data_IF_187586219268
#
_entry.id   IF_187586219268
#
_cell.length_a   1.000
_cell.length_b   1.000
_cell.length_c   1.000
_cell.angle_alpha   90.00
_cell.angle_beta   90.00
_cell.angle_gamma   90.00
#
_symmetry.space_group_name_H-M   'P 1'
#
loop_
_entity.id
_entity.type
_entity.pdbx_description
1 polymer ?
#
# COMPACT_ATOMS: atom_id res chain seq x y z
N UNK A 1 -46.44 -15.97 -2.62
CA UNK A 1 -45.66 -16.27 -1.48
C UNK A 1 -44.11 -17.41 -1.55
N UNK A 2 -44.43 -18.47 -2.32
CA UNK A 2 -43.40 -19.48 -2.69
C UNK A 2 -41.87 -18.84 -3.51
N UNK A 3 -42.43 -18.03 -4.62
CA UNK A 3 -41.76 -17.35 -5.23
C UNK A 3 -41.22 -16.47 -4.96
N UNK A 4 -41.55 -15.25 -4.23
CA UNK A 4 -41.03 -14.49 -3.00
C UNK A 4 -39.79 -14.90 -1.98
N UNK A 5 -39.82 -16.01 -1.74
CA UNK A 5 -39.00 -16.86 -1.00
C UNK A 5 -38.06 -17.51 -1.62
N UNK A 6 -38.15 -17.60 -2.94
CA UNK A 6 -36.90 -18.17 -3.64
C UNK A 6 -36.14 -16.78 -4.74
N UNK A 7 -36.34 -15.39 -4.52
CA UNK A 7 -35.64 -14.37 -4.53
C UNK A 7 -34.88 -14.09 -3.20
N UNK A 8 -35.40 -14.08 -2.06
CA UNK A 8 -34.70 -13.89 -1.48
C UNK A 8 -33.76 -14.69 -0.68
N UNK A 9 -33.13 -15.79 -1.38
CA UNK A 9 -32.61 -16.81 -1.20
C UNK A 9 -31.48 -16.31 -2.10
N UNK A 10 -32.05 -16.31 -3.23
CA UNK A 10 -30.84 -15.77 -4.76
C UNK A 10 -30.37 -14.70 -4.45
N UNK A 11 -30.82 -13.70 -3.47
CA UNK A 11 -29.99 -12.39 -3.44
C UNK A 11 -29.48 -12.36 -2.57
N UNK A 12 -29.37 -13.53 -1.33
CA UNK A 12 -28.63 -13.79 -0.05
C UNK A 12 -27.21 -14.49 -0.91
N UNK A 13 -27.25 -15.46 -1.23
CA UNK A 13 -26.21 -15.75 -2.00
C UNK A 13 -25.43 -15.01 -3.42
N UNK A 14 -25.91 -14.53 -4.11
CA UNK A 14 -25.13 -13.26 -4.83
C UNK A 14 -24.60 -12.34 -3.95
N UNK A 15 -25.22 -11.58 -3.20
CA UNK A 15 -24.66 -10.87 -2.25
C UNK A 15 -23.06 -10.92 -2.21
N UNK A 16 -22.88 -12.03 -1.66
CA UNK A 16 -20.95 -11.85 -1.13
C UNK A 16 -19.91 -12.03 -2.26
N UNK A 17 -20.42 -11.87 -3.69
CA UNK A 17 -19.59 -11.71 -4.54
C UNK A 17 -19.22 -10.56 -4.81
N UNK A 18 -20.14 -9.13 -4.15
CA UNK A 18 -19.52 -7.92 -4.47
C UNK A 18 -19.01 -7.53 -3.50
N UNK A 19 -18.81 -7.91 -2.30
CA UNK A 19 -18.11 -7.91 -1.51
C UNK A 19 -16.54 -7.58 -1.56
N UNK A 20 -15.93 -6.02 -1.93
CA UNK A 20 -14.46 -5.98 -2.12
C UNK A 20 -13.96 -5.87 -0.83
N UNK A 21 -13.02 -6.61 -0.65
CA UNK A 21 -11.79 -6.44 0.48
C UNK A 21 -11.74 -4.80 1.09
N UNK A 22 -12.20 -4.37 2.20
CA UNK A 22 -11.60 -3.58 2.21
C UNK A 22 -10.15 -2.98 2.68
N UNK A 23 -9.39 -2.28 1.95
CA UNK A 23 -8.17 -1.60 2.84
C UNK A 23 -8.21 -1.26 3.96
N UNK A 24 -6.74 -1.64 5.09
CA UNK A 24 -6.46 -1.14 6.35
C UNK A 24 -6.28 -0.08 6.62
N UNK A 25 -6.11 0.75 7.32
CA UNK A 25 -5.22 1.87 7.92
C UNK A 25 -3.94 1.84 8.89
N UNK A 26 -3.25 2.79 8.22
CA UNK A 26 -2.09 2.94 9.48
C UNK A 26 -2.06 3.50 10.44
N UNK A 27 -1.15 2.69 11.03
CA UNK A 27 -1.42 3.08 12.67
C UNK A 27 -0.64 4.38 12.85
N UNK A 28 -1.59 4.96 13.79
CA UNK A 28 -0.99 6.20 14.34
C UNK A 28 -0.24 6.52 14.91
N UNK A 29 0.48 7.53 15.07
CA UNK A 29 1.68 7.68 15.73
C UNK A 29 3.12 6.68 15.76
N UNK A 30 2.91 6.19 14.60
CA UNK A 30 3.84 5.21 13.72
C UNK A 30 4.94 5.57 13.18
N UNK A 31 6.34 5.01 13.09
CA UNK A 31 7.45 5.19 11.66
C UNK A 31 6.95 5.89 10.59
N UNK A 32 5.54 5.26 9.83
CA UNK A 32 5.38 6.06 8.59
C UNK A 32 4.73 6.99 8.79
N UNK A 33 3.98 7.09 10.17
CA UNK A 33 3.52 8.79 9.58
C UNK A 33 4.47 9.70 10.03
N UNK A 34 5.65 9.68 10.62
CA UNK A 34 6.58 10.76 10.47
C UNK A 34 7.21 10.37 9.51
N UNK A 35 7.33 9.89 8.07
CA UNK A 35 7.83 10.05 7.15
C UNK A 35 6.87 10.85 5.69
N UNK A 36 5.64 10.46 6.04
CA UNK A 36 4.18 11.00 5.65
C UNK A 36 4.25 12.56 5.75
N UNK A 37 3.98 13.07 7.09
CA UNK A 37 4.09 14.31 7.41
C UNK A 37 5.96 15.23 6.87
N UNK A 38 6.81 14.40 7.15
CA UNK A 38 7.73 15.24 6.07
C UNK A 38 7.95 14.96 4.87
N UNK A 39 6.92 14.53 4.23
CA UNK A 39 7.20 14.16 2.63
C UNK A 39 6.19 15.27 2.43
N UNK A 40 4.91 15.46 3.25
CA UNK A 40 3.84 16.45 2.96
C UNK A 40 4.67 18.09 3.41
N UNK A 41 5.48 18.21 4.10
CA UNK A 41 6.19 19.44 4.34
C UNK A 41 6.80 19.72 3.60
N UNK A 42 7.67 18.29 2.93
CA UNK A 42 8.91 18.87 1.83
C UNK A 42 7.82 18.99 0.28
N UNK A 43 6.56 18.13 -0.14
CA UNK A 43 6.37 18.37 -1.18
C UNK A 43 5.30 20.10 -1.35
N UNK A 44 5.25 20.41 -0.02
CA UNK A 44 4.70 22.02 -0.05
C UNK A 44 3.75 21.97 -0.75
N UNK A 45 2.57 21.46 -0.96
CA UNK A 45 1.31 21.61 -2.08
C UNK A 45 0.10 20.46 -1.27
N UNK A 46 -0.94 20.76 -1.92
CA UNK A 46 -1.91 19.91 -1.62
C UNK A 46 -1.99 18.43 -2.65
N UNK A 47 -0.60 18.09 -3.19
CA UNK A 47 -0.15 17.53 -4.07
C UNK A 47 0.04 16.07 -3.35
N UNK A 48 0.40 16.05 -2.11
CA UNK A 48 0.20 15.00 -0.84
C UNK A 48 -0.85 14.75 -0.54
N UNK A 49 -1.77 15.87 0.10
CA UNK A 49 -3.04 16.10 1.21
C UNK A 49 -3.33 14.40 1.71
N UNK A 50 -1.96 14.80 2.62
CA UNK A 50 -2.53 12.87 3.18
C UNK A 50 -3.54 13.59 3.84
N UNK A 51 -4.76 12.98 4.20
CA UNK A 51 -5.87 13.47 4.67
C UNK A 51 -5.98 14.12 5.67
N UNK A 52 -6.27 15.17 6.25
CA UNK A 52 -6.60 15.71 7.32
C UNK A 52 -6.97 15.01 8.25
N UNK A 53 -7.93 14.03 7.81
CA UNK A 53 -8.93 13.04 8.19
C UNK A 53 -7.89 11.42 8.52
N UNK A 54 -7.44 11.45 9.84
CA UNK A 54 -6.75 10.52 10.56
C UNK A 54 -7.90 9.40 11.12
N UNK A 55 -7.45 7.92 11.26
CA UNK A 55 -6.03 7.48 10.32
C UNK A 55 -6.21 7.46 8.93
N UNK A 56 -4.65 7.04 8.31
CA UNK A 56 -4.79 6.97 6.56
C UNK A 56 -5.59 6.10 6.35
N UNK A 57 -5.82 6.15 4.70
CA UNK A 57 -5.90 4.66 4.16
C UNK A 57 -4.78 4.28 3.84
N UNK A 58 -4.12 3.10 3.87
CA UNK A 58 -2.84 2.17 3.60
C UNK A 58 -3.17 2.52 1.85
N UNK A 59 -4.05 1.27 1.47
CA UNK A 59 -3.81 1.43 -0.42
C UNK A 59 -3.35 3.14 -0.72
N UNK A 60 -4.46 4.06 -0.53
CA UNK A 60 -4.30 5.73 -0.77
C UNK A 60 -3.03 6.09 -0.85
N UNK A 61 -2.69 5.99 0.45
CA UNK A 61 -1.28 6.45 0.69
C UNK A 61 0.09 5.89 -0.01
N UNK A 62 0.15 4.21 -0.25
CA UNK A 62 0.75 3.64 -0.70
C UNK A 62 1.10 3.91 -2.18
N UNK A 63 0.14 3.87 -3.00
CA UNK A 63 -0.13 4.70 -4.62
C UNK A 63 0.76 6.08 -4.54
N UNK A 64 0.13 6.80 -3.51
CA UNK A 64 0.70 8.16 -3.41
C UNK A 64 2.06 8.29 -3.29
N UNK A 65 2.91 7.16 -2.36
CA UNK A 65 4.69 7.52 -2.04
C UNK A 65 4.88 6.79 -3.20
N UNK A 66 4.40 5.80 -4.36
CA UNK A 66 4.93 5.10 -5.25
C UNK A 66 4.81 6.00 -6.52
N UNK A 67 4.33 6.71 -6.53
CA UNK A 67 3.76 7.87 -7.47
C UNK A 67 5.02 8.99 -7.32
N UNK A 68 5.34 9.27 -6.27
CA UNK A 68 6.42 10.12 -5.39
C UNK A 68 7.90 9.73 -5.87
N UNK A 69 8.13 8.28 -5.64
CA UNK A 69 8.75 7.91 -5.77
C UNK A 69 9.38 7.28 -7.26
N UNK A 70 8.38 7.03 -8.02
CA UNK A 70 8.84 7.12 -9.73
C UNK A 70 9.10 8.17 -10.23
N UNK A 71 8.05 9.66 -9.49
CA UNK A 71 8.91 10.75 -10.05
C UNK A 71 10.03 11.34 -9.92
N UNK A 72 10.23 10.76 -8.32
CA UNK A 72 11.85 11.22 -7.86
C UNK A 72 12.67 10.21 -8.79
N UNK A 73 12.26 9.08 -9.47
CA UNK A 73 13.50 8.05 -10.22
C UNK A 73 13.10 8.57 -11.54
N UNK A 74 12.15 9.60 -11.98
CA UNK A 74 12.52 10.25 -13.61
C UNK A 74 13.10 11.40 -13.23
N UNK A 75 13.63 11.99 -12.45
CA UNK A 75 14.28 12.78 -12.46
C UNK A 75 13.78 13.89 -12.30
N UNK A 76 12.11 14.23 -11.84
CA UNK A 76 11.04 14.96 -12.24
C UNK A 76 11.67 16.88 -11.08
N UNK A 77 11.27 17.54 -11.49
CA UNK A 77 11.55 18.39 -10.85
C UNK A 77 11.07 19.43 -9.50
N UNK A 78 9.56 18.19 -9.86
CA UNK A 78 8.82 18.53 -8.56
C UNK A 78 9.10 17.50 -7.29
N UNK A 79 10.09 16.04 -7.50
CA UNK A 79 10.84 15.47 -6.76
C UNK A 79 12.30 15.43 -6.11
N UNK A 80 12.50 16.97 -6.90
CA UNK A 80 13.71 17.13 -6.43
C UNK A 80 14.61 17.87 -4.97
N UNK A 81 13.19 17.78 -4.58
CA UNK A 81 12.90 18.09 -3.13
C UNK A 81 13.06 17.43 -2.40
N UNK A 82 13.13 15.87 -2.80
CA UNK A 82 13.09 15.12 -1.71
C UNK A 82 14.85 14.42 -1.61
N UNK A 83 15.09 14.02 -0.39
CA UNK A 83 16.45 14.13 -0.47
C UNK A 83 16.75 12.50 -0.69
N UNK A 84 17.87 11.68 -1.27
CA UNK A 84 18.42 10.26 -1.29
C UNK A 84 17.81 9.37 0.21
N UNK A 85 17.82 9.95 1.19
CA UNK A 85 17.49 9.63 2.58
C UNK A 85 16.01 9.32 2.29
N UNK A 86 15.38 10.54 1.92
CA UNK A 86 13.99 10.13 2.15
C UNK A 86 13.49 9.42 0.82
N UNK A 87 13.88 9.08 -0.23
CA UNK A 87 13.51 7.99 -1.54
C UNK A 87 14.28 6.96 -0.42
N UNK A 88 14.93 6.65 0.20
CA UNK A 88 15.20 5.11 0.62
C UNK A 88 14.24 4.78 1.70
N UNK A 89 13.78 6.18 2.67
CA UNK A 89 12.54 5.87 3.43
C UNK A 89 11.19 5.55 2.99
N UNK A 90 11.14 6.26 1.70
CA UNK A 90 9.99 5.54 0.75
C UNK A 90 9.56 4.29 0.27
N UNK A 91 10.83 4.01 -0.17
CA UNK A 91 11.31 2.56 -0.44
C UNK A 91 10.77 1.35 0.43
N UNK A 92 10.99 2.20 1.52
CA UNK A 92 11.15 1.22 2.67
C UNK A 92 9.89 0.84 3.18
N UNK A 93 9.51 2.13 3.28
CA UNK A 93 7.81 2.13 3.52
C UNK A 93 6.72 1.19 2.27
N UNK A 94 6.99 1.58 1.04
CA UNK A 94 6.50 0.66 -0.18
C UNK A 94 6.89 -0.70 0.16
N UNK A 95 7.89 -1.07 0.51
CA UNK A 95 8.33 -2.53 0.67
C UNK A 95 7.73 -2.94 1.45
N UNK A 96 7.45 -2.37 3.00
CA UNK A 96 6.57 -3.09 3.96
C UNK A 96 5.10 -2.96 3.37
N UNK A 97 4.86 -2.47 2.89
CA UNK A 97 3.24 -1.87 2.42
C UNK A 97 3.26 -2.72 1.04
N UNK A 98 3.98 -4.19 -0.07
CA UNK A 98 4.04 -4.75 -0.52
C UNK A 98 2.46 -5.16 -1.11
N UNK A 99 1.64 -5.29 -0.50
CA UNK A 99 0.03 -5.70 -0.69
C UNK A 99 -0.47 -4.62 -1.93
N UNK A 100 -0.06 -3.08 -1.66
CA UNK A 100 -0.57 -2.04 -2.07
C UNK A 100 0.68 -1.25 -3.22
N UNK A 101 1.89 -1.45 -3.27
CA UNK A 101 2.77 -1.23 -4.06
C UNK A 101 3.12 -2.12 -5.23
N UNK A 102 3.69 -1.48 -6.30
CA UNK A 102 4.19 -2.08 -7.74
C UNK A 102 5.68 -2.79 -6.99
N UNK A 103 5.27 -3.99 -7.88
CA UNK A 103 6.79 -4.83 -7.13
C UNK A 103 7.95 -4.39 -7.93
N UNK A 104 9.02 -4.68 -6.86
CA UNK A 104 10.19 -3.62 -7.65
C UNK A 104 11.76 -5.01 -6.95
N UNK A 105 12.76 -4.53 -7.64
CA UNK A 105 13.68 -5.50 -7.42
C UNK A 105 14.11 -5.76 -5.73
N UNK A 106 14.40 -4.39 -5.48
CA UNK A 106 15.09 -3.41 -4.30
C UNK A 106 13.86 -4.77 -2.96
N UNK A 107 12.49 -5.52 -3.40
CA UNK A 107 11.95 -5.85 -2.04
C UNK A 107 12.56 -7.02 -1.78
N UNK A 108 13.37 -7.82 -2.93
CA UNK A 108 13.62 -9.29 -2.96
C UNK A 108 14.55 -9.42 -1.84
N UNK A 109 14.64 -10.34 -0.77
CA UNK A 109 15.47 -10.47 0.14
C UNK A 109 16.67 -11.54 -0.45
N UNK A 110 17.90 -11.13 -0.89
CA UNK A 110 19.20 -11.83 -0.96
C UNK A 110 19.03 -13.44 0.12
N UNK A 111 18.37 -13.65 1.25
CA UNK A 111 18.44 -14.62 2.12
C UNK A 111 17.25 -15.33 3.07
N UNK A 112 16.01 -15.97 1.51
CA UNK A 112 15.18 -16.19 1.94
C UNK A 112 15.07 -18.08 2.83
N UNK A 113 14.32 -18.03 3.85
CA UNK A 113 14.26 -18.87 4.66
C UNK A 113 13.34 -20.46 4.00
N UNK A 114 13.80 -21.14 3.60
CA UNK A 114 12.78 -22.11 2.99
C UNK A 114 12.13 -22.03 1.45
N UNK A 115 12.85 -21.10 1.06
CA UNK A 115 12.31 -20.26 -0.47
C UNK A 115 10.59 -19.73 0.07
N UNK A 116 10.06 -19.54 1.25
CA UNK A 116 8.88 -19.64 1.25
C UNK A 116 8.87 -18.06 1.98
N UNK A 117 10.04 -18.06 3.05
CA UNK A 117 10.14 -17.12 3.77
C UNK A 117 10.53 -15.93 3.98
N UNK A 118 10.47 -15.28 4.02
CA UNK A 118 11.24 -13.59 3.91
C UNK A 118 11.63 -13.00 2.79
N UNK A 119 10.88 -13.55 1.40
CA UNK A 119 11.32 -13.84 0.47
C UNK A 119 10.87 -11.66 -0.20
N UNK A 120 10.24 -11.07 1.06
CA UNK A 120 10.46 -9.45 0.72
C UNK A 120 10.80 -9.84 1.94
N UNK A 121 12.27 -8.32 1.84
CA UNK A 121 12.91 -8.14 3.25
C UNK A 121 12.22 -7.86 4.24
N UNK A 122 10.82 -6.60 4.26
CA UNK A 122 10.34 -6.11 4.98
C UNK A 122 9.28 -7.15 6.03
N UNK A 123 8.03 -8.36 4.61
CA UNK A 123 7.53 -9.24 5.32
C UNK A 123 7.79 -10.32 5.56
N UNK A 124 7.52 -11.33 6.10
CA UNK A 124 7.83 -12.37 7.23
C UNK A 124 7.30 -13.78 5.83
N UNK A 125 5.69 -13.33 4.92
CA UNK A 125 5.59 -14.28 3.86
C UNK A 125 4.82 -12.62 3.11
N UNK A 126 5.55 -13.19 2.02
CA UNK A 126 4.83 -12.18 0.35
C UNK A 126 4.78 -12.71 -0.66
N UNK A 127 3.28 -13.22 -0.68
CA UNK A 127 3.12 -14.00 -1.83
C UNK A 127 2.04 -13.18 -2.34
N UNK A 128 1.76 -12.83 -3.86
CA UNK A 128 0.62 -12.00 -4.63
C UNK A 128 0.90 -13.11 -5.94
N UNK A 129 -0.80 -13.84 -5.48
CA UNK A 129 -0.91 -14.28 -7.25
C UNK A 129 -2.39 -13.83 -7.51
N UNK A 130 -2.53 -14.38 -8.75
CA UNK A 130 -3.67 -13.82 -9.17
C UNK A 130 -5.56 -14.16 -8.67
N UNK A 131 -4.88 -15.55 -7.98
CA UNK A 131 -6.36 -15.87 -6.75
C UNK A 131 -6.16 -15.47 -5.59
N UNK A 132 -5.04 -14.87 -4.52
CA UNK A 132 -5.00 -14.22 -3.51
C UNK A 132 -3.86 -13.44 -3.14
N UNK A 133 -3.45 -12.93 -2.29
CA UNK A 133 -2.72 -12.43 -1.74
C UNK A 133 -2.43 -12.09 -0.20
N UNK A 134 -1.15 -12.78 0.20
CA UNK A 134 -0.63 -13.33 1.46
C UNK A 134 0.25 -12.34 2.01
N UNK A 135 0.45 -11.70 3.20
CA UNK A 135 1.69 -10.76 3.68
C UNK A 135 1.53 -10.72 4.88
#
# INVERSE_FOLDING_TARGET
MKFTKHIFYLTLITLPVFLQAQSSYLTLGGKEEWLLNRMDIKANSNALSFSSIKPYNRKNIVHQVDYWDSLYNAGNKAAKRFSEIDKYNMQRFLMANSEWSKPKEIYKSEKSILKYFYTNRANMVDMQNEDFILI
#
